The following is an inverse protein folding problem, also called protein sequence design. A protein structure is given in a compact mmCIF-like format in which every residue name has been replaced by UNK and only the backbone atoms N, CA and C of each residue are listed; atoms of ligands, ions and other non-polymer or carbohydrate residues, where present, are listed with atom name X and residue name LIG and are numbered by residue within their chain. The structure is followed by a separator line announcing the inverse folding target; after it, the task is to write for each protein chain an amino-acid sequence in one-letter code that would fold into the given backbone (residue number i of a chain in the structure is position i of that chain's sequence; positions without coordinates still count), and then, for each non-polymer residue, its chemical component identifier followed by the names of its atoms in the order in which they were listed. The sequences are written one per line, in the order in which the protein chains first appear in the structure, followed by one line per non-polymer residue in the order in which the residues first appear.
data_IF_986235928794
#
_entry.id   IF_986235928794
#
_cell.length_a   1.000
_cell.length_b   1.000
_cell.length_c   1.000
_cell.angle_alpha   90.00
_cell.angle_beta   90.00
_cell.angle_gamma   90.00
#
_symmetry.space_group_name_H-M   'P 1'
#
loop_
_entity.id
_entity.type
_entity.pdbx_description
1 polymer ?
#
# COMPACT_ATOMS: atom_id res chain seq x y z
N UNK A 1 -15.05 14.41 17.29
CA UNK A 1 -15.70 12.89 17.52
C UNK A 1 -15.78 12.97 19.16
N UNK A 2 -15.73 13.93 19.70
CA UNK A 2 -16.68 13.40 20.89
C UNK A 2 -17.77 14.57 21.36
N UNK A 3 -18.54 14.97 20.65
CA UNK A 3 -19.74 15.53 20.35
C UNK A 3 -20.98 14.99 20.34
N UNK A 4 -21.55 15.38 20.99
CA UNK A 4 -23.06 14.25 21.87
C UNK A 4 -23.92 14.07 19.96
N UNK A 5 -23.88 13.08 20.21
CA UNK A 5 -24.74 12.39 18.78
C UNK A 5 -23.75 11.71 17.40
N UNK A 6 -22.56 11.85 17.91
CA UNK A 6 -22.05 10.99 17.13
C UNK A 6 -21.26 9.74 17.64
N UNK A 7 -21.09 8.67 16.73
CA UNK A 7 -20.86 7.50 17.25
C UNK A 7 -19.75 6.35 16.45
N UNK A 8 -18.97 6.21 17.02
CA UNK A 8 -17.72 5.89 16.35
C UNK A 8 -17.61 4.11 16.38
N UNK A 9 -17.84 3.75 15.20
CA UNK A 9 -17.28 1.86 15.54
C UNK A 9 -16.18 1.70 14.78
N UNK A 10 -15.25 0.73 14.99
CA UNK A 10 -14.39 0.63 14.21
C UNK A 10 -14.77 -0.62 13.13
N UNK A 11 -14.17 -0.79 12.12
CA UNK A 11 -14.18 -2.11 11.19
C UNK A 11 -13.16 -2.36 11.27
N UNK A 12 -12.91 -4.09 11.56
CA UNK A 12 -11.57 -4.63 11.49
C UNK A 12 -12.09 -5.20 10.17
N UNK A 13 -10.80 -4.86 8.97
CA UNK A 13 -10.04 -5.10 7.51
C UNK A 13 -10.06 -6.70 7.78
N UNK A 14 -9.98 -7.41 6.63
CA UNK A 14 -9.74 -8.82 6.31
C UNK A 14 -8.19 -8.98 6.83
N UNK A 15 -7.09 -8.52 6.88
CA UNK A 15 -5.73 -8.42 7.19
C UNK A 15 -5.75 -8.37 8.93
N UNK A 16 -6.89 -8.16 9.59
CA UNK A 16 -7.01 -8.06 11.08
C UNK A 16 -6.96 -7.13 11.58
N UNK A 17 -6.48 -6.07 10.93
CA UNK A 17 -6.10 -4.15 10.97
C UNK A 17 -7.59 -3.40 11.38
N UNK A 18 -7.12 -2.56 12.19
CA UNK A 18 -8.16 -1.14 12.32
C UNK A 18 -7.84 0.06 11.82
N UNK A 19 -8.22 -0.11 10.71
CA UNK A 19 -7.46 1.27 9.92
C UNK A 19 -8.67 2.59 9.38
N UNK A 20 -10.22 1.82 9.57
CA UNK A 20 -11.47 2.50 9.20
C UNK A 20 -12.22 2.56 9.98
N UNK A 21 -13.39 3.09 10.32
CA UNK A 21 -14.32 3.11 10.94
C UNK A 21 -15.48 3.41 10.42
N UNK A 22 -16.43 3.41 10.93
CA UNK A 22 -18.01 3.31 10.76
C UNK A 22 -18.25 4.19 11.39
N UNK A 23 -19.22 5.84 11.32
CA UNK A 23 -19.26 6.78 11.67
C UNK A 23 -21.14 7.47 11.53
N UNK A 24 -21.37 7.55 12.88
CA UNK A 24 -22.95 7.46 12.77
C UNK A 24 -22.62 9.22 13.44
N UNK A 25 -24.13 10.05 13.02
CA UNK A 25 -24.46 11.43 13.08
C UNK A 25 -25.96 11.30 13.68
N UNK A 26 -26.33 11.26 15.14
CA UNK A 26 -27.62 11.60 15.05
C UNK A 26 -28.10 12.59 15.97
N UNK A 27 -28.77 13.64 15.25
CA UNK A 27 -28.80 14.55 15.25
C UNK A 27 -28.00 16.01 15.92
N UNK A 28 -26.50 15.74 15.44
CA UNK A 28 -25.16 16.36 15.72
C UNK A 28 -25.60 17.88 15.49
N UNK A 29 -25.32 18.93 16.10
CA UNK A 29 -25.26 20.12 16.17
C UNK A 29 -23.75 20.44 15.84
N UNK A 30 -23.38 21.10 14.93
CA UNK A 30 -22.33 22.19 14.72
C UNK A 30 -22.67 23.60 14.72
N UNK A 31 -21.68 24.24 14.96
CA UNK A 31 -21.95 25.88 15.00
C UNK A 31 -21.30 26.55 13.35
N UNK A 32 -22.55 27.20 13.33
CA UNK A 32 -22.51 27.51 10.93
C UNK A 32 -21.34 28.21 10.94
N UNK A 33 -20.31 28.96 11.67
CA UNK A 33 -19.06 29.45 11.75
C UNK A 33 -18.02 28.44 10.71
N UNK A 34 -18.63 26.96 11.12
CA UNK A 34 -17.58 25.88 10.44
C UNK A 34 -17.94 25.08 9.39
N UNK A 35 -18.73 25.99 8.59
CA UNK A 35 -18.89 25.69 7.61
C UNK A 35 -17.97 26.43 6.46
N UNK A 36 -17.35 25.51 5.62
CA UNK A 36 -16.25 25.58 4.43
C UNK A 36 -16.68 25.90 3.30
N UNK A 37 -16.46 27.10 3.17
CA UNK A 37 -16.85 27.50 1.72
C UNK A 37 -18.36 28.24 1.48
N UNK A 38 -19.04 27.93 0.46
CA UNK A 38 -20.59 28.02 0.99
C UNK A 38 -21.37 26.97 0.83
N UNK A 39 -22.63 27.06 1.33
CA UNK A 39 -23.66 26.16 0.93
C UNK A 39 -23.83 25.53 -0.73
N UNK A 40 -24.03 24.28 -0.68
CA UNK A 40 -23.92 23.56 -1.90
C UNK A 40 -22.83 23.43 -2.70
N UNK A 41 -21.63 23.97 -2.57
CA UNK A 41 -20.22 23.59 -3.05
C UNK A 41 -19.51 22.58 -2.51
N UNK A 42 -19.97 21.44 -1.69
CA UNK A 42 -19.57 20.56 -1.05
C UNK A 42 -18.83 19.49 -2.26
N UNK A 43 -19.36 19.45 -3.08
CA UNK A 43 -19.09 18.81 -4.37
C UNK A 43 -17.67 18.99 -5.21
N UNK A 44 -17.53 20.64 -5.38
CA UNK A 44 -16.67 21.39 -6.16
C UNK A 44 -15.09 21.07 -5.35
N UNK A 45 -15.53 21.52 -3.80
CA UNK A 45 -13.78 21.65 -2.61
C UNK A 45 -13.99 19.63 -2.54
N UNK A 46 -14.78 18.78 -2.87
CA UNK A 46 -14.40 17.02 -2.84
C UNK A 46 -13.33 16.93 -3.68
N UNK A 47 -13.80 17.47 -5.34
CA UNK A 47 -13.18 17.53 -6.39
C UNK A 47 -11.81 18.26 -6.70
N UNK A 48 -11.26 18.73 -5.88
CA UNK A 48 -10.31 20.06 -5.69
C UNK A 48 -9.30 18.78 -4.91
N UNK A 49 -9.86 18.40 -3.88
CA UNK A 49 -9.00 17.45 -2.71
C UNK A 49 -8.79 16.42 -3.17
N UNK A 50 -9.46 15.68 -4.22
CA UNK A 50 -9.10 14.53 -4.76
C UNK A 50 -7.96 14.71 -5.87
N UNK A 51 -8.10 15.86 -6.45
CA UNK A 51 -7.24 16.13 -7.60
C UNK A 51 -5.76 16.38 -7.12
N UNK A 52 -5.42 16.94 -5.95
CA UNK A 52 -4.10 16.89 -5.39
C UNK A 52 -3.66 16.07 -4.22
N UNK A 53 -4.76 15.21 -3.95
CA UNK A 53 -4.32 13.89 -3.46
C UNK A 53 -3.52 12.91 -3.90
N UNK A 54 -4.17 13.07 -5.22
CA UNK A 54 -3.38 12.30 -6.26
C UNK A 54 -1.59 12.18 -6.68
N UNK A 55 -1.28 13.15 -5.86
CA UNK A 55 0.19 13.49 -6.05
C UNK A 55 0.63 12.58 -4.99
N UNK A 56 1.36 11.49 -5.11
CA UNK A 56 2.40 10.60 -4.36
C UNK A 56 1.61 9.54 -4.14
N UNK A 57 0.19 9.35 -4.43
CA UNK A 57 -0.44 8.23 -4.35
C UNK A 57 0.34 6.84 -4.62
N UNK A 58 1.57 6.75 -5.93
CA UNK A 58 2.44 5.77 -6.47
C UNK A 58 3.05 4.92 -5.29
N UNK A 59 3.54 5.51 -4.11
CA UNK A 59 4.08 5.11 -3.05
C UNK A 59 5.23 4.47 -3.25
N UNK A 60 5.88 5.41 -4.32
CA UNK A 60 7.38 4.92 -4.88
C UNK A 60 8.76 4.49 -3.42
N UNK A 61 8.46 5.65 -2.57
CA UNK A 61 9.35 5.24 -1.52
C UNK A 61 9.11 4.06 -0.55
N UNK A 62 7.68 3.51 -0.37
CA UNK A 62 7.48 2.09 -0.01
C UNK A 62 7.96 1.10 -1.15
N UNK A 63 7.49 1.00 -1.87
CA UNK A 63 7.90 0.22 -2.73
C UNK A 63 9.08 -0.33 -3.43
N UNK A 64 9.91 0.71 -3.10
CA UNK A 64 11.24 0.61 -3.16
C UNK A 64 12.31 0.15 -2.12
N UNK A 65 11.58 0.37 -1.22
CA UNK A 65 11.92 -0.61 0.10
C UNK A 65 11.65 -2.16 0.17
N UNK A 66 10.56 -2.01 0.37
CA UNK A 66 9.68 -3.65 -0.03
C UNK A 66 10.28 -4.16 -1.16
N UNK A 67 11.02 -3.61 -2.39
CA UNK A 67 11.50 -4.56 -3.58
C UNK A 67 13.05 -4.77 -3.02
N UNK A 68 13.65 -3.81 -2.51
CA UNK A 68 15.09 -4.31 -1.28
C UNK A 68 15.13 -4.79 -0.65
N UNK A 69 13.83 -5.19 0.46
CA UNK A 69 13.74 -6.16 1.45
C UNK A 69 13.61 -7.48 0.35
N UNK A 70 12.80 -7.81 -0.56
CA UNK A 70 12.69 -8.46 -1.62
C UNK A 70 14.15 -9.34 -1.85
N UNK A 71 14.74 -8.63 -2.17
CA UNK A 71 16.03 -9.00 -2.65
C UNK A 71 17.06 -9.09 -1.89
N UNK A 72 16.97 -8.47 -0.99
CA UNK A 72 17.62 -9.14 0.57
C UNK A 72 17.51 -10.38 0.69
N UNK A 73 16.08 -10.75 1.13
CA UNK A 73 15.93 -11.62 1.79
C UNK A 73 16.01 -12.88 0.79
N UNK A 74 15.66 -13.01 -0.36
CA UNK A 74 15.97 -14.07 -1.50
C UNK A 74 17.37 -14.20 -1.96
N UNK A 75 18.48 -13.53 -1.25
CA UNK A 75 19.79 -13.83 -1.77
C UNK A 75 20.13 -14.59 0.31
N UNK A 76 19.25 -14.96 0.82
CA UNK A 76 19.73 -15.77 2.08
C UNK A 76 19.09 -17.38 2.01
N UNK A 77 17.79 -17.36 1.05
CA UNK A 77 17.25 -18.40 0.76
C UNK A 77 17.97 -19.22 -0.18
N UNK A 78 18.34 -20.50 0.26
CA UNK A 78 19.22 -21.67 -0.32
C UNK A 78 17.94 -22.23 -1.53
N UNK A 79 18.85 -22.25 -2.71
CA UNK A 79 18.53 -22.92 -3.53
C UNK A 79 19.06 -24.01 -4.62
N UNK A 80 19.38 -25.28 -4.07
CA UNK A 80 20.48 -26.14 -5.03
C UNK A 80 21.51 -25.34 -4.23
N UNK A 81 22.84 -25.60 -5.84
CA UNK A 81 23.41 -25.31 -5.28
C UNK A 81 24.15 -23.08 -4.73
N UNK A 82 22.97 -22.51 -5.00
CA UNK A 82 22.90 -20.84 -5.01
C UNK A 82 21.65 -20.62 -3.81
N UNK A 83 21.26 -19.43 -4.26
CA UNK A 83 20.60 -18.86 -3.50
C UNK A 83 19.15 -18.85 -4.91
N UNK A 84 17.83 -18.22 -4.12
CA UNK A 84 16.53 -17.88 -4.60
C UNK A 84 17.12 -16.93 -5.82
N UNK A 85 18.15 -15.29 -5.18
CA UNK A 85 17.90 -14.97 -6.29
C UNK A 85 18.90 -14.92 -7.39
N UNK A 86 19.56 -15.75 -7.13
CA UNK A 86 20.62 -16.53 -8.20
C UNK A 86 20.00 -17.04 -9.38
N UNK A 87 18.45 -18.14 -9.22
CA UNK A 87 17.58 -17.85 -9.77
C UNK A 87 17.09 -17.78 -11.22
N UNK A 88 17.02 -17.99 -12.31
CA UNK A 88 17.15 -16.62 -13.55
C UNK A 88 15.92 -16.03 -13.77
N UNK A 89 14.43 -17.30 -13.37
CA UNK A 89 13.03 -16.84 -13.49
C UNK A 89 13.08 -16.12 -12.16
N UNK A 90 13.16 -16.24 -11.06
CA UNK A 90 13.23 -15.37 -9.81
C UNK A 90 13.93 -13.81 -10.16
N UNK A 91 14.70 -13.79 -10.22
CA UNK A 91 15.62 -12.86 -10.90
C UNK A 91 15.00 -11.92 -12.07
N UNK A 92 14.59 -12.31 -13.06
CA UNK A 92 14.06 -11.53 -14.25
C UNK A 92 12.61 -10.68 -13.51
N UNK A 93 11.98 -11.32 -12.54
CA UNK A 93 10.82 -10.84 -12.24
C UNK A 93 11.13 -9.92 -11.55
N UNK A 94 12.23 -10.11 -10.79
CA UNK A 94 12.38 -8.97 -9.68
C UNK A 94 13.16 -7.55 -10.77
N UNK A 95 13.89 -8.10 -11.72
CA UNK A 95 14.47 -7.04 -12.25
C UNK A 95 13.64 -6.16 -13.28
N UNK A 96 12.82 -7.01 -13.73
CA UNK A 96 11.35 -6.39 -14.49
C UNK A 96 10.60 -5.65 -13.64
N UNK A 97 10.15 -6.24 -12.44
CA UNK A 97 9.58 -4.85 -11.39
C UNK A 97 9.92 -4.10 -11.04
N UNK A 98 11.70 -3.76 -11.10
CA UNK A 98 12.43 -2.74 -10.88
C UNK A 98 12.63 -1.72 -11.99
N UNK A 99 12.74 -2.63 -13.22
CA UNK A 99 12.57 -1.21 -14.19
C UNK A 99 11.11 -0.28 -14.41
N UNK A 100 9.78 -1.31 -13.79
CA UNK A 100 8.49 -0.88 -14.37
C UNK A 100 8.36 0.07 -13.03
N UNK A 101 8.91 -0.19 -11.85
CA UNK A 101 8.72 1.11 -10.84
C UNK A 101 9.69 2.40 -11.20
N UNK A 102 11.02 2.14 -11.96
CA UNK A 102 12.01 3.28 -11.96
C UNK A 102 10.84 4.02 -13.04
N UNK A 103 10.76 3.08 -13.77
CA UNK A 103 9.57 4.11 -15.02
C UNK A 103 8.44 5.07 -14.46
N UNK A 104 7.55 4.32 -13.19
CA UNK A 104 6.33 4.74 -12.44
C UNK A 104 7.07 5.76 -12.20
N UNK A 105 8.37 6.02 -11.13
CA UNK A 105 9.39 6.89 -10.27
C UNK A 105 9.32 8.26 -11.27
N UNK A 106 9.92 8.05 -12.41
CA UNK A 106 10.19 8.87 -13.64
C UNK A 106 8.94 9.62 -13.93
N UNK A 107 7.69 9.15 -13.72
CA UNK A 107 6.71 9.56 -14.36
C UNK A 107 6.12 10.42 -13.43
N UNK A 108 6.69 9.99 -11.92
CA UNK A 108 5.93 10.93 -10.52
C UNK A 108 6.59 11.75 -10.38
N UNK A 109 8.27 12.36 -10.59
CA UNK A 109 9.40 13.38 -10.61
C UNK A 109 8.46 14.76 -11.66
N UNK A 110 8.33 13.77 -13.08
CA UNK A 110 7.72 14.73 -14.10
C UNK A 110 6.53 15.48 -13.87
N UNK A 111 5.28 14.91 -13.29
CA UNK A 111 4.17 15.38 -12.47
C UNK A 111 4.21 16.55 -11.45
N UNK A 112 5.04 16.12 -10.24
CA UNK A 112 5.68 16.41 -9.40
C UNK A 112 6.33 18.05 -9.85
N UNK A 113 7.34 18.22 -10.94
CA UNK A 113 7.71 19.00 -11.33
C UNK A 113 7.23 20.28 -12.38
N UNK A 114 5.91 19.71 -12.93
CA UNK A 114 4.89 20.55 -14.31
C UNK A 114 4.12 20.97 -12.96
N UNK A 115 3.72 20.46 -11.54
CA UNK A 115 3.07 21.23 -10.60
C UNK A 115 3.52 22.18 -9.84
N UNK A 116 4.96 22.13 -9.77
CA UNK A 116 5.44 22.83 -9.06
C UNK A 116 5.65 24.30 -10.24
N UNK A 117 5.32 24.23 -11.07
CA UNK A 117 5.63 25.44 -11.99
C UNK A 117 4.17 25.72 -12.61
N UNK A 118 3.52 25.31 -11.31
CA UNK A 118 2.14 26.27 -11.45
C UNK A 118 0.74 25.15 -12.26
N UNK A 119 1.36 23.64 -12.79
CA UNK A 119 0.15 23.14 -13.35
C UNK A 119 -0.54 22.47 -12.44
N UNK A 120 -1.72 22.14 -13.21
CA UNK A 120 -2.78 20.76 -12.39
C UNK A 120 -2.42 19.42 -12.62
N UNK A 121 -2.46 19.15 -11.69
CA UNK A 121 -2.65 16.90 -11.95
C UNK A 121 -3.46 16.74 -13.41
N UNK A 122 -2.99 16.22 -14.02
CA UNK A 122 -3.12 15.63 -15.17
C UNK A 122 -3.74 14.25 -14.91
N UNK A 123 -4.12 13.94 -16.40
CA UNK A 123 -4.42 11.77 -16.47
C UNK A 123 -3.54 11.20 -16.00
N UNK A 124 -2.13 11.70 -15.93
CA UNK A 124 -0.61 11.08 -15.50
C UNK A 124 -0.76 10.57 -13.76
N UNK A 125 -1.61 11.25 -12.79
CA UNK A 125 -2.10 10.89 -11.71
C UNK A 125 -2.83 9.71 -11.49
N UNK A 126 -3.56 9.28 -12.41
CA UNK A 126 -4.12 8.20 -13.05
C UNK A 126 -3.09 7.02 -13.35
N UNK A 127 -2.50 7.07 -13.95
CA UNK A 127 -1.41 6.21 -14.26
C UNK A 127 -1.27 5.62 -12.98
N UNK A 128 0.06 6.78 -12.59
CA UNK A 128 0.75 6.64 -11.33
C UNK A 128 -0.32 5.93 -10.28
N UNK A 129 -1.98 6.15 -9.94
CA UNK A 129 -2.55 5.38 -8.92
C UNK A 129 -2.37 3.89 -9.92
N UNK A 130 -2.95 3.72 -10.91
CA UNK A 130 -2.77 2.15 -11.52
C UNK A 130 -1.67 1.12 -11.13
N UNK A 131 -0.19 2.16 -11.45
CA UNK A 131 0.89 1.81 -11.41
C UNK A 131 1.52 1.55 -10.28
N UNK A 132 1.20 2.30 -9.17
CA UNK A 132 1.38 1.96 -7.91
C UNK A 132 0.69 0.73 -7.62
N UNK A 133 -0.21 0.64 -7.45
CA UNK A 133 -1.38 -0.56 -6.75
C UNK A 133 -0.87 -2.22 -7.52
N UNK A 134 -0.41 -1.67 -9.15
CA UNK A 134 -0.25 -2.66 -9.79
C UNK A 134 1.38 -3.21 -9.06
N UNK A 135 2.19 -2.52 -8.84
CA UNK A 135 3.54 -3.08 -8.76
C UNK A 135 3.17 -3.39 -6.94
N UNK A 136 2.58 -2.78 -6.12
CA UNK A 136 2.64 -3.34 -4.86
C UNK A 136 1.89 -4.79 -4.98
N UNK A 137 1.12 -5.14 -5.69
CA UNK A 137 0.23 -6.68 -5.55
C UNK A 137 1.22 -7.29 -6.10
N UNK A 138 2.62 -6.90 -7.44
CA UNK A 138 3.61 -7.62 -7.77
C UNK A 138 4.84 -8.15 -6.75
N UNK A 139 4.85 -7.01 -6.01
CA UNK A 139 5.92 -7.36 -5.11
C UNK A 139 5.13 -8.22 -4.05
N UNK A 140 3.73 -7.86 -3.48
CA UNK A 140 3.58 -8.70 -2.70
C UNK A 140 3.44 -10.64 -3.13
N UNK A 141 3.26 -10.57 -4.34
CA UNK A 141 3.07 -11.87 -4.84
C UNK A 141 4.31 -12.18 -4.87
N UNK A 142 5.72 -11.69 -5.63
CA UNK A 142 6.69 -12.20 -5.33
C UNK A 142 7.46 -12.73 -3.84
N UNK A 143 6.86 -11.62 -3.10
CA UNK A 143 7.37 -12.34 -1.31
C UNK A 143 6.39 -13.79 -1.09
N UNK A 144 5.37 -14.06 -1.35
CA UNK A 144 4.65 -15.19 -1.56
C UNK A 144 5.12 -16.29 -2.00
N UNK A 145 5.60 -15.67 -3.70
CA UNK A 145 6.36 -16.97 -4.35
C UNK A 145 7.67 -17.44 -3.63
N UNK A 146 8.16 -16.52 -3.36
CA UNK A 146 9.72 -16.52 -2.48
C UNK A 146 9.40 -17.47 -1.15
N UNK A 147 8.69 -17.46 -0.69
CA UNK A 147 8.32 -17.79 0.77
C UNK A 147 7.69 -19.52 0.70
N UNK A 148 6.98 -19.38 -0.84
CA UNK A 148 6.60 -20.88 -0.83
C UNK A 148 5.18 -21.44 -0.14
N UNK A 149 5.28 -22.54 0.49
CA UNK A 149 4.90 -23.98 1.35
C UNK A 149 4.74 -22.54 2.68
N UNK A 150 6.22 -21.61 3.29
CA UNK A 150 5.53 -21.20 4.28
C UNK A 150 4.88 -19.31 4.17
N UNK A 151 4.34 -19.26 2.74
CA UNK A 151 3.17 -18.51 2.85
C UNK A 151 1.82 -18.65 3.41
N UNK A 152 1.95 -20.13 3.46
CA UNK A 152 0.41 -20.60 3.56
C UNK A 152 -0.34 -20.37 5.33
N UNK A 153 0.81 -20.31 6.34
CA UNK A 153 0.36 -20.63 7.45
C UNK A 153 -0.21 -18.64 7.93
N UNK A 154 -1.37 -18.58 8.20
CA UNK A 154 -1.84 -17.14 9.15
C UNK A 154 -1.41 -17.30 10.52
N UNK A 155 -0.36 -16.27 10.65
CA UNK A 155 0.15 -16.12 11.88
C UNK A 155 -0.31 -14.53 12.73
N UNK A 156 -1.12 -14.81 13.71
CA UNK A 156 -1.60 -13.25 14.46
C UNK A 156 -0.38 -12.65 15.20
N UNK A 157 -0.46 -11.27 14.89
CA UNK A 157 0.60 -10.30 15.49
C UNK A 157 1.23 -10.70 17.37
N UNK A 158 0.13 -11.32 17.59
CA UNK A 158 0.39 -11.14 18.99
C UNK A 158 1.42 -13.00 19.77
N UNK A 159 1.03 -13.78 18.34
CA UNK A 159 1.94 -14.87 18.23
C UNK A 159 3.41 -14.96 17.66
N UNK A 160 3.35 -13.94 16.78
CA UNK A 160 4.76 -13.41 16.21
C UNK A 160 6.53 -13.18 17.01
N UNK A 161 5.86 -13.60 18.46
CA UNK A 161 7.16 -13.81 19.40
C UNK A 161 6.89 -14.85 20.27
N UNK A 162 6.16 -15.72 19.63
CA UNK A 162 6.44 -17.26 20.16
C UNK A 162 7.57 -17.89 19.88
N UNK A 163 8.59 -18.59 20.57
CA UNK A 163 9.72 -19.89 19.62
C UNK A 163 8.93 -20.86 19.08
N UNK A 164 7.24 -20.65 18.94
CA UNK A 164 6.79 -22.18 18.18
C UNK A 164 6.51 -22.07 16.59
N UNK A 165 6.93 -20.72 16.15
CA UNK A 165 6.66 -20.49 14.62
C UNK A 165 7.53 -21.77 13.62
N UNK A 166 6.55 -22.19 13.14
CA UNK A 166 7.34 -23.96 12.04
C UNK A 166 7.68 -22.72 10.95
N UNK A 167 8.61 -22.29 10.86
CA UNK A 167 9.22 -21.24 9.73
C UNK A 167 10.52 -20.54 9.93
N UNK A 168 11.17 -20.31 9.25
CA UNK A 168 11.95 -19.16 9.13
C UNK A 168 11.87 -17.82 9.97
N UNK A 169 12.43 -17.04 10.48
CA UNK A 169 12.16 -16.23 11.15
C UNK A 169 11.42 -14.91 10.19
N UNK A 170 11.94 -14.90 9.11
CA UNK A 170 11.21 -14.37 8.18
C UNK A 170 10.10 -14.55 7.46
N UNK A 171 9.55 -15.64 7.53
CA UNK A 171 8.34 -16.05 7.03
C UNK A 171 7.10 -15.48 7.71
N UNK A 172 6.94 -15.42 9.26
CA UNK A 172 6.12 -14.71 9.93
C UNK A 172 5.67 -13.08 9.38
N UNK A 173 6.81 -12.08 9.34
CA UNK A 173 5.84 -10.73 9.24
C UNK A 173 5.96 -11.08 7.60
N UNK A 174 6.45 -11.48 6.64
CA UNK A 174 6.02 -11.69 4.89
C UNK A 174 4.65 -12.72 4.92
N UNK A 175 4.15 -13.50 5.63
CA UNK A 175 2.94 -14.14 5.55
C UNK A 175 1.89 -13.40 6.05
N UNK A 176 2.26 -12.81 6.87
CA UNK A 176 1.21 -11.17 7.55
C UNK A 176 0.90 -10.09 6.22
N UNK A 177 1.93 -9.88 5.74
CA UNK A 177 1.78 -8.68 4.68
C UNK A 177 0.90 -9.33 3.35
N UNK A 178 0.61 -10.47 2.72
CA UNK A 178 0.28 -10.98 1.95
C UNK A 178 -1.26 -10.57 1.77
N UNK A 179 -2.18 -10.75 3.18
CA UNK A 179 -3.33 -10.70 3.38
C UNK A 179 -3.81 -9.46 3.04
N UNK A 180 -2.99 -8.40 3.09
CA UNK A 180 -3.32 -6.88 2.72
C UNK A 180 -3.27 -6.44 1.11
N UNK A 181 -3.07 -7.95 0.48
CA UNK A 181 -3.05 -7.74 -0.94
C UNK A 181 -4.63 -6.86 -1.35
N UNK A 182 -4.48 -5.82 -1.82
CA UNK A 182 -5.67 -5.09 -2.44
C UNK A 182 -6.25 -5.83 -3.47
N UNK A 183 -7.67 -6.80 -2.76
CA UNK A 183 -8.22 -7.43 -3.75
C UNK A 183 -8.46 -6.49 -4.98
N UNK A 184 -8.02 -7.11 -6.12
CA UNK A 184 -8.78 -6.66 -7.29
C UNK A 184 -9.97 -6.09 -7.18
N UNK A 185 -10.84 -4.80 -7.47
CA UNK A 185 -12.02 -4.72 -6.94
C UNK A 185 -12.54 -4.61 -9.01
#
# INVERSE_FOLDING_TARGET
MKTPGIEVKPIITIDGSHEVNMVYFDNVEVPAENLVGEEGQGWNIAKFLLAHERSGIAGIAALKRELGKLKELSSEIALGDGTLLEDTQFRNKIEETEIELTATEYTELRTLAAMSQGGSPGAESSILKIKGTELQQTISELFVEMLGYYAHPFYDETELGSNDTVGPDYAAPVSYTHLTLPTKA
#
